data_IF_872007119050
#
_entry.id   IF_872007119050
#
_cell.length_a   1.000
_cell.length_b   1.000
_cell.length_c   1.000
_cell.angle_alpha   90.00
_cell.angle_beta   90.00
_cell.angle_gamma   90.00
#
_symmetry.space_group_name_H-M   'P 1'
#
loop_
_entity.id
_entity.type
_entity.pdbx_description
1 polymer ?
#
# COMPACT_ATOMS: atom_id res chain seq x y z
N UNK A 1 -0.15 0.06 22.61
CA UNK A 1 0.00 1.35 23.55
C UNK A 1 -1.51 1.52 22.87
N UNK A 2 -2.12 1.66 21.72
CA UNK A 2 -3.59 1.97 21.65
C UNK A 2 -4.59 0.69 21.82
N UNK A 3 -5.51 0.83 22.88
CA UNK A 3 -6.26 -0.28 22.31
C UNK A 3 -7.93 -0.34 21.49
N UNK A 4 -8.29 -1.31 20.86
CA UNK A 4 -9.72 -1.26 20.33
C UNK A 4 -10.84 -1.76 21.06
N UNK A 5 -11.99 -0.60 21.63
CA UNK A 5 -12.70 -0.67 22.72
C UNK A 5 -13.99 -0.62 21.63
N UNK A 6 -15.75 -1.19 22.37
CA UNK A 6 -16.73 -0.69 21.63
C UNK A 6 -16.73 0.22 21.23
N UNK A 7 -15.87 1.31 21.94
CA UNK A 7 -16.06 3.24 21.18
C UNK A 7 -15.02 3.54 20.36
N UNK A 8 -14.31 2.34 19.67
CA UNK A 8 -13.12 2.44 19.13
C UNK A 8 -11.96 2.37 19.82
N UNK A 9 -10.79 3.09 18.91
CA UNK A 9 -9.40 2.73 19.22
C UNK A 9 -9.11 4.32 20.57
N UNK A 10 -8.61 3.91 21.38
CA UNK A 10 -8.17 4.62 22.53
C UNK A 10 -6.85 4.38 23.35
N UNK A 11 -6.27 5.58 23.43
CA UNK A 11 -4.88 4.89 24.24
C UNK A 11 -5.11 3.96 25.38
N UNK A 12 -4.30 3.06 25.93
CA UNK A 12 -4.57 2.53 26.57
C UNK A 12 -4.24 3.38 28.26
N UNK A 13 -5.04 2.32 29.46
CA UNK A 13 -5.26 3.76 30.55
C UNK A 13 -3.34 3.75 31.30
N UNK A 14 -3.36 4.84 31.69
CA UNK A 14 -2.21 5.66 31.82
C UNK A 14 -1.66 4.53 33.03
N UNK A 15 -2.17 3.73 33.80
CA UNK A 15 -1.43 3.05 34.70
C UNK A 15 -0.42 1.44 33.46
N UNK A 16 -1.56 1.29 32.71
CA UNK A 16 -1.30 -0.04 31.70
C UNK A 16 0.16 0.50 31.07
N UNK A 17 -0.19 1.78 30.36
CA UNK A 17 1.06 2.57 29.42
C UNK A 17 2.41 2.46 30.34
N UNK A 18 2.40 2.99 31.61
CA UNK A 18 3.22 3.23 32.91
C UNK A 18 4.30 1.87 32.84
N UNK A 19 3.26 1.01 33.64
CA UNK A 19 3.45 -0.54 33.13
C UNK A 19 4.45 -1.06 32.15
N UNK A 20 3.69 -0.74 31.46
CA UNK A 20 4.86 -1.21 29.91
C UNK A 20 5.78 -0.33 29.38
N UNK A 21 5.86 0.76 29.90
CA UNK A 21 7.01 1.75 29.71
C UNK A 21 8.09 0.98 30.58
N UNK A 22 7.90 1.03 31.42
CA UNK A 22 8.31 0.68 32.75
C UNK A 22 8.96 -0.92 32.02
N UNK A 23 8.96 -1.91 31.60
CA UNK A 23 9.23 -3.18 31.48
C UNK A 23 10.07 -2.81 30.54
N UNK A 24 9.53 -2.52 29.28
CA UNK A 24 10.30 -1.97 27.77
C UNK A 24 11.50 -1.19 28.04
N UNK A 25 11.45 -0.07 28.37
CA UNK A 25 12.00 1.06 28.44
C UNK A 25 12.59 1.25 29.77
N UNK A 26 12.37 1.00 30.77
CA UNK A 26 12.60 1.46 32.00
C UNK A 26 12.22 2.84 33.05
N UNK A 27 10.71 3.22 32.45
CA UNK A 27 9.87 4.36 32.39
C UNK A 27 9.94 5.62 31.21
N UNK A 28 9.45 6.51 31.73
CA UNK A 28 8.90 7.47 31.00
C UNK A 28 7.74 8.37 31.18
N UNK A 29 7.76 9.87 30.29
CA UNK A 29 6.87 10.29 30.83
C UNK A 29 5.41 9.94 29.86
N UNK A 30 4.71 8.87 30.93
CA UNK A 30 3.39 8.53 30.20
C UNK A 30 2.03 9.53 30.09
N UNK A 31 2.54 10.80 30.61
CA UNK A 31 1.50 11.94 30.46
C UNK A 31 1.57 12.22 28.98
N UNK A 32 2.71 12.59 28.83
CA UNK A 32 3.42 13.65 27.51
C UNK A 32 2.94 12.27 26.42
N UNK A 33 3.28 10.98 26.43
CA UNK A 33 3.42 10.09 25.51
C UNK A 33 1.52 9.94 25.23
N UNK A 34 0.44 9.67 26.44
CA UNK A 34 -0.67 9.73 26.46
C UNK A 34 -1.73 10.74 25.67
N UNK A 35 -1.11 12.27 25.82
CA UNK A 35 -1.36 13.09 24.99
C UNK A 35 -1.15 13.12 23.62
N UNK A 36 -0.10 12.87 23.38
CA UNK A 36 0.48 12.18 21.80
C UNK A 36 -0.28 11.16 21.12
N UNK A 37 -1.08 10.17 21.89
CA UNK A 37 -1.80 9.20 21.55
C UNK A 37 -2.94 9.19 21.20
N UNK A 38 -3.89 10.25 22.03
CA UNK A 38 -5.22 10.55 21.56
C UNK A 38 -5.23 10.82 20.22
N UNK A 39 -4.68 12.34 19.61
CA UNK A 39 -4.39 12.46 18.61
C UNK A 39 -5.11 11.39 17.10
N UNK A 40 -4.25 10.21 17.30
CA UNK A 40 -3.80 8.71 16.84
C UNK A 40 -5.02 8.24 16.60
N UNK A 41 -5.63 7.71 17.66
CA UNK A 41 -6.56 7.34 18.50
C UNK A 41 -7.94 8.04 17.66
N UNK A 42 -7.80 9.12 17.32
CA UNK A 42 -9.15 9.73 17.04
C UNK A 42 -9.07 10.07 15.73
N UNK A 43 -7.52 9.95 15.08
CA UNK A 43 -7.66 9.71 13.17
C UNK A 43 -7.98 8.32 12.86
N UNK A 44 -7.44 7.24 13.96
CA UNK A 44 -8.08 5.77 13.03
C UNK A 44 -9.60 5.60 13.33
N UNK A 45 -10.26 6.00 14.62
CA UNK A 45 -11.42 6.22 14.78
C UNK A 45 -12.37 7.09 13.42
N UNK A 46 -11.84 7.80 12.46
CA UNK A 46 -12.16 8.59 11.99
C UNK A 46 -12.00 8.26 10.24
N UNK A 47 -11.35 7.13 10.45
CA UNK A 47 -10.84 5.79 9.13
C UNK A 47 -10.04 6.75 8.33
N UNK A 48 -9.26 8.19 9.19
CA UNK A 48 -8.01 8.84 8.62
C UNK A 48 -6.55 8.38 8.61
N UNK A 49 -6.17 7.35 7.83
CA UNK A 49 -5.09 6.58 8.67
C UNK A 49 -3.76 7.09 8.19
N UNK A 50 -3.54 8.44 6.96
CA UNK A 50 -2.26 8.99 7.17
C UNK A 50 -2.15 10.23 8.47
N UNK A 51 -3.23 10.29 8.92
CA UNK A 51 -3.28 11.40 10.61
C UNK A 51 -2.90 10.47 11.54
N UNK A 52 -2.91 9.36 10.98
CA UNK A 52 -2.68 8.29 12.66
C UNK A 52 -1.42 8.16 11.95
N UNK A 53 -1.48 8.01 11.40
CA UNK A 53 0.79 6.88 10.42
C UNK A 53 1.55 8.32 10.72
N UNK A 54 1.51 9.90 10.53
CA UNK A 54 2.23 11.02 10.75
C UNK A 54 2.27 10.98 12.30
N UNK A 55 0.80 10.73 12.71
CA UNK A 55 1.19 10.71 14.18
C UNK A 55 1.60 9.93 14.86
N UNK A 56 1.82 8.67 14.28
CA UNK A 56 2.92 8.05 14.91
C UNK A 56 4.42 7.72 15.00
N UNK A 57 4.74 8.96 13.51
CA UNK A 57 6.07 9.34 13.06
C UNK A 57 6.59 10.28 14.42
N UNK A 58 5.96 11.15 14.98
CA UNK A 58 5.79 12.23 16.14
C UNK A 58 5.55 11.73 17.38
N UNK A 59 5.64 10.38 17.64
CA UNK A 59 5.49 9.69 19.29
C UNK A 59 6.80 9.21 19.23
N UNK A 60 7.92 10.96 19.57
CA UNK A 60 8.98 10.36 20.11
C UNK A 60 9.17 9.16 21.48
N UNK A 61 9.49 7.96 21.03
CA UNK A 61 9.31 7.46 21.64
C UNK A 61 10.94 7.10 22.32
N UNK A 62 11.17 7.00 23.62
CA UNK A 62 12.59 6.98 24.11
C UNK A 62 13.25 5.89 23.21
N UNK A 63 14.48 5.69 23.13
CA UNK A 63 15.37 5.08 22.15
C UNK A 63 15.49 3.65 22.73
N UNK A 64 15.32 2.74 22.18
CA UNK A 64 15.19 1.64 23.39
C UNK A 64 16.57 0.99 22.80
N UNK A 65 17.33 0.21 23.68
CA UNK A 65 18.91 -0.67 23.38
C UNK A 65 18.93 -1.96 22.96
N UNK A 66 19.29 -2.31 21.97
CA UNK A 66 18.88 -3.69 21.52
C UNK A 66 18.84 -4.83 22.42
N UNK A 67 19.18 -4.50 23.76
CA UNK A 67 20.03 -5.50 24.78
C UNK A 67 18.49 -5.23 25.68
N UNK A 68 18.13 -4.41 26.02
CA UNK A 68 16.96 -4.34 26.46
C UNK A 68 15.85 -4.79 25.90
N UNK A 69 15.74 -4.41 24.48
CA UNK A 69 14.44 -4.96 23.25
C UNK A 69 14.29 -6.49 24.17
N UNK A 70 15.47 -7.01 23.72
CA UNK A 70 16.15 -8.47 23.68
C UNK A 70 15.55 -9.32 24.90
N UNK A 71 16.19 -8.37 26.05
CA UNK A 71 15.78 -8.97 27.41
C UNK A 71 14.28 -8.97 27.52
N UNK A 72 13.62 -7.72 26.80
CA UNK A 72 12.29 -8.09 27.22
C UNK A 72 11.76 -8.83 26.53
N UNK A 73 12.01 -8.97 25.43
CA UNK A 73 11.36 -10.40 24.29
C UNK A 73 11.81 -11.60 24.98
N UNK A 74 13.15 -12.00 25.86
CA UNK A 74 13.27 -13.37 26.83
C UNK A 74 12.61 -13.38 27.79
N UNK A 75 11.60 -12.23 28.73
CA UNK A 75 11.23 -12.43 29.92
C UNK A 75 10.10 -12.27 29.28
N UNK A 76 9.17 -12.07 28.04
CA UNK A 76 8.08 -12.39 27.73
C UNK A 76 8.46 -13.97 27.35
N UNK A 77 8.65 -15.11 26.88
CA UNK A 77 8.54 -16.28 26.87
C UNK A 77 8.39 -17.37 25.72
N UNK A 78 9.21 -18.13 25.49
CA UNK A 78 9.04 -18.56 24.44
C UNK A 78 7.61 -19.30 23.78
N UNK A 79 7.14 -20.05 24.76
CA UNK A 79 5.65 -20.51 24.85
C UNK A 79 4.83 -20.31 24.03
N UNK A 80 4.79 -18.58 23.61
CA UNK A 80 3.68 -18.20 23.08
C UNK A 80 3.07 -18.27 21.61
N UNK A 81 4.01 -18.57 21.10
CA UNK A 81 4.61 -18.26 19.91
C UNK A 81 4.15 -19.35 18.91
N UNK A 82 3.60 -20.57 20.03
CA UNK A 82 3.41 -21.17 18.79
C UNK A 82 1.61 -22.13 18.78
N UNK A 83 0.88 -21.08 19.49
CA UNK A 83 -0.62 -21.67 19.79
C UNK A 83 -1.22 -20.06 18.78
N UNK A 84 -0.74 -19.64 17.90
CA UNK A 84 -1.05 -18.81 17.46
C UNK A 84 -1.52 -19.00 15.97
N UNK A 85 -1.55 -20.03 15.25
CA UNK A 85 -2.25 -20.35 13.86
C UNK A 85 -3.52 -21.34 14.17
N UNK A 86 -4.24 -21.36 14.61
CA UNK A 86 -5.56 -22.14 14.24
C UNK A 86 -6.58 -21.11 13.58
N UNK A 87 -6.76 -22.32 12.36
CA UNK A 87 -8.09 -21.31 11.49
C UNK A 87 -9.09 -21.31 11.59
N UNK A 88 -9.90 -20.11 10.81
CA UNK A 88 -10.96 -19.75 11.21
C UNK A 88 -12.00 -21.07 11.13
N UNK A 89 -13.00 -20.96 12.25
CA UNK A 89 -14.25 -22.11 11.92
C UNK A 89 -14.82 -21.91 10.73
N UNK A 90 -15.06 -23.77 10.37
CA UNK A 90 -16.01 -23.39 9.09
C UNK A 90 -17.25 -22.70 9.17
N UNK A 91 -17.82 -22.19 10.41
CA UNK A 91 -19.01 -21.71 10.92
C UNK A 91 -18.90 -20.03 10.65
N UNK A 92 -17.81 -19.60 10.44
CA UNK A 92 -17.68 -17.92 10.52
C UNK A 92 -18.61 -17.24 9.98
N UNK A 93 -20.18 -16.43 10.38
CA UNK A 93 -20.79 -16.10 9.47
C UNK A 93 -20.28 -15.05 8.36
N UNK A 94 -19.31 -14.44 8.89
CA UNK A 94 -18.88 -13.45 8.47
C UNK A 94 -17.74 -13.55 7.11
N UNK A 95 -17.95 -14.23 7.60
CA UNK A 95 -16.57 -15.23 6.62
C UNK A 95 -17.36 -17.06 5.76
N UNK A 96 -18.42 -17.03 4.99
CA UNK A 96 -18.69 -18.88 4.69
C UNK A 96 -17.82 -19.02 3.99
N UNK A 97 -16.62 -19.97 4.61
CA UNK A 97 -16.34 -21.25 3.57
C UNK A 97 -17.15 -21.91 3.37
N UNK A 98 -16.92 -22.95 2.06
CA UNK A 98 -17.07 -24.17 1.42
C UNK A 98 -16.82 -25.59 2.63
N UNK A 99 -17.89 -26.08 2.80
CA UNK A 99 -17.21 -27.28 4.14
C UNK A 99 -15.96 -28.12 3.49
N UNK A 100 -15.01 -28.64 4.06
CA UNK A 100 -14.09 -29.60 3.53
C UNK A 100 -14.88 -30.87 2.73
N UNK A 101 -14.99 -30.97 1.32
CA UNK A 101 -15.46 -32.48 0.70
C UNK A 101 -16.45 -32.27 0.17
N UNK A 102 -16.83 -30.70 -0.26
CA UNK A 102 -17.67 -30.38 -1.36
C UNK A 102 -17.10 -30.55 -2.58
N UNK A 103 -19.04 -31.64 -3.00
CA UNK A 103 -18.87 -31.99 -4.04
C UNK A 103 -17.74 -31.93 -5.28
N UNK A 104 -17.93 -30.80 -5.58
CA UNK A 104 -17.55 -29.85 -6.74
C UNK A 104 -15.59 -29.32 -6.29
N UNK A 105 -15.51 -29.87 -5.71
CA UNK A 105 -13.67 -29.74 -5.30
C UNK A 105 -13.56 -28.14 -4.52
N UNK A 106 -14.41 -27.26 -4.19
CA UNK A 106 -14.26 -25.97 -3.76
C UNK A 106 -14.04 -25.94 -2.20
N UNK A 107 -14.01 -27.13 -1.45
CA UNK A 107 -13.67 -27.26 0.12
C UNK A 107 -12.72 -26.55 0.43
N UNK A 108 -13.21 -25.20 1.54
CA UNK A 108 -11.79 -24.36 2.04
C UNK A 108 -11.84 -22.95 1.01
N UNK A 109 -12.41 -22.96 -0.28
CA UNK A 109 -12.64 -21.90 -1.04
C UNK A 109 -13.89 -20.68 -0.42
N UNK A 110 -13.64 -19.28 -0.79
CA UNK A 110 -14.36 -18.36 0.01
C UNK A 110 -15.17 -18.34 -0.94
N UNK A 111 -17.12 -18.06 -0.66
CA UNK A 111 -18.57 -17.98 -1.59
C UNK A 111 -18.65 -16.73 -2.10
N UNK A 112 -18.84 -16.01 -3.21
CA UNK A 112 -19.42 -14.98 -3.60
C UNK A 112 -20.46 -14.74 -3.10
N UNK A 113 -20.58 -13.06 -3.08
CA UNK A 113 -22.04 -13.00 -2.08
C UNK A 113 -22.59 -12.11 -3.75
N UNK A 114 -24.11 -12.86 -3.86
CA UNK A 114 -24.85 -12.37 -4.77
C UNK A 114 -25.44 -11.09 -5.40
N UNK A 115 -25.22 -10.60 -6.37
CA UNK A 115 -25.90 -9.74 -7.53
C UNK A 115 -26.08 -8.65 -6.96
N UNK A 116 -25.50 -7.99 -8.12
CA UNK A 116 -25.95 -6.15 -8.64
C UNK A 116 -25.15 -5.76 -9.79
N UNK A 117 -26.20 -6.10 -11.16
CA UNK A 117 -25.47 -4.95 -11.63
C UNK A 117 -26.19 -3.35 -12.22
N UNK A 118 -25.38 -2.64 -12.78
CA UNK A 118 -25.54 -1.59 -13.62
C UNK A 118 -24.82 -0.44 -14.00
N UNK A 119 -24.88 -0.39 -15.37
CA UNK A 119 -23.95 0.62 -16.11
C UNK A 119 -24.75 2.16 -16.25
N UNK A 120 -24.15 2.88 -15.97
CA UNK A 120 -24.80 4.83 -16.47
C UNK A 120 -23.62 5.59 -16.70
N UNK A 121 -23.36 6.25 -18.08
CA UNK A 121 -22.41 7.16 -18.21
C UNK A 121 -22.82 8.50 -18.11
N UNK A 122 -22.10 9.41 -17.64
CA UNK A 122 -22.18 11.03 -17.61
C UNK A 122 -22.19 11.95 -18.07
N UNK A 123 -22.40 13.07 -18.76
CA UNK A 123 -21.63 14.02 -20.24
C UNK A 123 -20.69 14.84 -19.20
N UNK A 124 -19.86 14.98 -20.34
CA UNK A 124 -18.75 15.94 -20.11
C UNK A 124 -19.37 17.13 -20.59
N UNK A 125 -19.15 18.59 -19.42
CA UNK A 125 -18.53 19.90 -19.53
C UNK A 125 -17.50 20.34 -19.89
N UNK A 126 -17.18 20.72 -20.82
CA UNK A 126 -15.51 21.69 -21.13
C UNK A 126 -15.58 22.82 -19.82
N UNK A 127 -14.11 22.55 -19.22
CA UNK A 127 -14.26 23.61 -17.90
C UNK A 127 -12.79 24.33 -18.77
N UNK A 128 -12.65 25.74 -18.40
CA UNK A 128 -11.90 26.52 -18.27
C UNK A 128 -10.70 25.48 -18.21
N UNK A 129 -9.51 26.13 -18.94
CA UNK A 129 -7.84 25.15 -18.69
C UNK A 129 -7.16 25.77 -17.63
N UNK A 130 -7.05 27.20 -16.82
CA UNK A 130 -6.88 27.37 -16.03
C UNK A 130 -7.02 26.71 -14.59
N UNK A 131 -8.38 26.61 -14.57
CA UNK A 131 -9.31 26.69 -13.58
C UNK A 131 -9.35 24.60 -13.74
N UNK A 132 -9.19 23.88 -14.65
CA UNK A 132 -8.67 22.60 -15.07
C UNK A 132 -6.96 22.72 -14.52
N UNK A 133 -6.35 23.11 -14.75
CA UNK A 133 -4.72 23.38 -14.13
C UNK A 133 -4.74 23.16 -12.63
N UNK A 134 -5.56 24.43 -12.39
CA UNK A 134 -5.49 24.30 -10.64
C UNK A 134 -6.88 23.30 -9.78
N UNK A 135 -7.33 22.68 -10.63
CA UNK A 135 -8.13 21.41 -10.38
C UNK A 135 -7.01 20.16 -10.05
N UNK A 136 -6.20 20.43 -11.22
CA UNK A 136 -5.11 18.91 -11.37
C UNK A 136 -4.47 18.81 -10.09
N UNK A 137 -3.65 20.66 -9.72
CA UNK A 137 -2.85 20.39 -8.84
C UNK A 137 -3.14 20.11 -7.56
N UNK A 138 -4.57 20.62 -7.25
CA UNK A 138 -4.86 20.05 -5.82
C UNK A 138 -5.40 18.80 -5.82
N UNK A 139 -5.65 18.21 -7.02
CA UNK A 139 -5.69 16.64 -6.78
C UNK A 139 -5.00 16.10 -6.61
N UNK A 140 -3.85 16.26 -7.37
CA UNK A 140 -2.56 15.90 -7.32
C UNK A 140 -1.92 15.79 -6.03
N UNK A 141 -1.68 16.84 -5.14
CA UNK A 141 -1.77 16.96 -4.00
C UNK A 141 -2.64 16.37 -3.29
N UNK A 142 -4.07 16.24 -3.14
CA UNK A 142 -4.64 15.26 -2.49
C UNK A 142 -4.22 13.85 -2.51
N UNK A 143 -4.02 13.74 -3.79
CA UNK A 143 -3.46 12.23 -3.94
C UNK A 143 -2.24 11.42 -3.75
N UNK A 144 -1.31 12.61 -3.61
CA UNK A 144 0.55 12.72 -2.99
C UNK A 144 -0.47 12.34 -1.61
N UNK A 145 -0.79 12.93 -0.92
CA UNK A 145 -1.54 12.47 0.74
C UNK A 145 -1.68 11.59 0.86
N UNK A 146 -2.77 11.01 -0.57
CA UNK A 146 -3.49 9.38 0.13
C UNK A 146 -2.52 8.56 -0.55
N UNK A 147 -1.74 8.78 -1.57
CA UNK A 147 -0.78 7.64 -1.93
C UNK A 147 0.49 7.39 -0.71
N UNK A 148 1.23 8.61 0.08
CA UNK A 148 1.50 8.58 1.33
C UNK A 148 1.19 8.18 2.68
N UNK A 149 -0.01 8.16 2.29
CA UNK A 149 -1.36 7.41 3.33
C UNK A 149 -0.84 6.33 3.27
N UNK A 150 -1.19 5.47 2.02
CA UNK A 150 -1.05 4.16 1.06
C UNK A 150 -0.38 3.35 1.56
N UNK A 151 0.79 3.78 1.05
CA UNK A 151 2.09 3.60 1.14
C UNK A 151 2.41 3.24 2.60
N UNK A 152 2.33 4.26 3.30
CA UNK A 152 3.01 4.08 4.54
C UNK A 152 2.00 3.18 5.61
N UNK A 153 0.57 2.90 5.06
CA UNK A 153 -0.55 2.01 5.47
C UNK A 153 0.22 0.62 4.57
N UNK A 154 0.73 0.58 3.39
CA UNK A 154 1.03 -0.89 3.04
C UNK A 154 2.16 -1.23 3.02
N UNK A 155 3.36 -0.83 3.75
CA UNK A 155 4.18 -1.09 4.14
C UNK A 155 4.09 -1.33 6.00
N UNK A 156 2.65 -0.72 6.79
CA UNK A 156 2.62 -0.97 7.64
C UNK A 156 1.78 -2.18 7.26
N UNK A 157 0.88 -2.47 6.52
CA UNK A 157 -0.58 -3.18 6.45
C UNK A 157 0.19 -4.71 5.83
N UNK A 158 1.25 -5.14 4.98
CA UNK A 158 1.84 -6.34 4.65
C UNK A 158 1.92 -6.65 5.74
N UNK A 159 3.07 -6.31 6.53
CA UNK A 159 3.51 -6.80 7.84
C UNK A 159 2.25 -6.72 9.17
N UNK A 160 1.45 -6.08 8.89
CA UNK A 160 0.39 -6.18 10.01
C UNK A 160 -0.72 -7.29 9.48
N UNK A 161 -0.96 -7.16 8.28
CA UNK A 161 -2.00 -8.06 7.58
C UNK A 161 -1.47 -9.55 8.48
N UNK A 162 -0.49 -10.19 8.20
CA UNK A 162 -0.26 -11.65 8.61
C UNK A 162 -0.03 -11.15 10.38
N UNK A 163 -0.29 -9.93 10.62
CA UNK A 163 -0.28 -10.19 11.98
C UNK A 163 -1.79 -10.03 12.86
N UNK A 164 -2.69 -8.74 11.94
CA UNK A 164 -4.17 -8.46 12.17
C UNK A 164 -4.92 -10.14 12.58
N UNK A 165 -4.06 -10.80 11.10
CA UNK A 165 -4.87 -12.27 11.48
C UNK A 165 -4.99 -12.92 12.75
N UNK A 166 -3.50 -12.89 13.13
CA UNK A 166 -3.20 -13.37 14.86
C UNK A 166 -3.71 -13.10 15.71
N UNK A 167 -3.74 -12.09 15.48
CA UNK A 167 -4.44 -10.85 16.71
C UNK A 167 -6.22 -11.01 17.09
N UNK A 168 -6.59 -11.06 15.83
CA UNK A 168 -7.90 -11.52 15.95
C UNK A 168 -8.80 -13.10 16.17
N UNK A 169 -7.60 -13.85 16.43
CA UNK A 169 -7.56 -15.22 17.03
C UNK A 169 -7.23 -15.19 18.34
N UNK A 170 -6.64 -14.40 19.11
CA UNK A 170 -6.20 -14.45 20.17
C UNK A 170 -6.97 -13.47 21.62
N UNK A 171 -8.29 -12.83 21.56
CA UNK A 171 -8.71 -11.98 22.35
C UNK A 171 -9.78 -12.74 23.15
N UNK A 172 -9.36 -13.89 23.72
CA UNK A 172 -10.60 -14.97 25.16
C UNK A 172 -9.32 -14.81 26.18
N UNK A 173 -8.31 -14.72 26.49
CA UNK A 173 -7.65 -14.13 28.00
C UNK A 173 -6.77 -13.56 28.31
N UNK A 174 -7.11 -12.61 29.68
CA UNK A 174 -6.62 -12.05 30.35
C UNK A 174 -4.63 -11.87 30.87
N UNK A 175 -4.27 -10.57 30.27
CA UNK A 175 -2.66 -10.61 30.95
C UNK A 175 -2.24 -10.74 29.44
N UNK A 176 -2.46 -11.24 28.35
CA UNK A 176 -1.78 -11.71 26.89
C UNK A 176 -1.42 -10.83 26.23
N UNK A 177 -2.39 -9.53 26.20
CA UNK A 177 -2.49 -8.29 25.52
C UNK A 177 -1.39 -7.29 25.76
N UNK A 178 -0.61 -6.97 26.94
CA UNK A 178 0.58 -6.63 27.05
C UNK A 178 1.95 -6.83 26.44
N UNK A 179 1.95 -8.29 26.67
CA UNK A 179 3.51 -8.66 26.21
C UNK A 179 3.57 -8.89 24.76
N UNK A 180 2.21 -8.90 23.91
CA UNK A 180 2.05 -9.00 22.45
C UNK A 180 2.59 -7.40 21.45
N UNK A 181 2.06 -6.39 22.59
CA UNK A 181 2.37 -5.00 22.55
C UNK A 181 3.61 -4.85 22.52
N UNK A 182 4.11 -4.94 23.47
CA UNK A 182 5.69 -5.01 23.74
C UNK A 182 6.42 -5.28 22.59
N UNK A 183 6.78 -6.77 22.30
CA UNK A 183 7.15 -7.49 21.34
C UNK A 183 7.11 -6.60 19.98
N UNK A 184 5.69 -6.21 19.80
CA UNK A 184 4.95 -5.38 18.57
C UNK A 184 5.97 -4.28 18.52
N UNK A 185 5.91 -3.60 19.42
CA UNK A 185 6.77 -2.11 19.13
C UNK A 185 8.16 -1.77 18.86
N UNK A 186 8.84 -3.00 19.61
CA UNK A 186 10.51 -3.27 19.33
C UNK A 186 10.62 -3.16 18.30
N UNK A 187 9.85 -4.52 17.31
CA UNK A 187 9.94 -4.94 15.97
C UNK A 187 9.71 -3.76 14.80
N UNK A 188 8.21 -2.61 15.47
CA UNK A 188 7.85 -2.17 14.26
C UNK A 188 9.01 -0.41 14.29
N UNK A 189 9.63 -0.56 15.56
CA UNK A 189 10.88 0.18 16.00
C UNK A 189 12.04 -0.36 15.16
N UNK A 190 12.65 -1.45 14.85
CA UNK A 190 13.06 -1.87 14.32
C UNK A 190 13.06 -1.63 12.50
N UNK A 191 11.95 -1.96 12.16
CA UNK A 191 11.14 -2.44 10.86
C UNK A 191 11.00 -0.61 10.32
N UNK A 192 10.31 0.46 10.96
CA UNK A 192 11.21 1.74 10.95
C UNK A 192 12.00 2.26 11.07
N UNK A 193 13.21 1.70 11.54
CA UNK A 193 14.65 2.37 11.15
C UNK A 193 14.92 1.43 9.93
N UNK A 194 14.93 0.10 9.66
CA UNK A 194 15.42 -0.15 8.47
C UNK A 194 14.74 0.24 7.03
N UNK A 195 13.28 0.50 7.08
CA UNK A 195 12.58 0.91 5.92
C UNK A 195 12.61 2.96 5.90
N UNK A 196 13.32 3.50 6.91
CA UNK A 196 13.20 5.13 6.84
C UNK A 196 14.40 5.41 5.31
N UNK A 197 15.12 5.28 5.01
CA UNK A 197 15.64 5.57 4.23
C UNK A 197 15.24 5.51 2.47
N UNK A 198 14.19 3.92 2.83
CA UNK A 198 13.68 3.66 1.53
C UNK A 198 12.50 4.54 1.34
N UNK A 199 11.84 4.38 2.46
CA UNK A 199 9.98 6.08 2.82
C UNK A 199 10.40 7.00 2.73
N UNK A 200 11.72 7.54 3.47
CA UNK A 200 12.26 9.30 3.06
C UNK A 200 12.67 9.18 1.61
N UNK A 201 13.54 8.54 1.07
CA UNK A 201 13.81 8.27 -0.49
C UNK A 201 12.35 8.54 -1.25
N UNK A 202 11.32 7.55 -1.09
CA UNK A 202 10.45 8.04 -1.84
C UNK A 202 9.31 8.94 -1.56
N UNK A 203 9.06 9.80 -0.68
CA UNK A 203 7.89 10.32 0.05
C UNK A 203 9.17 11.68 -0.89
N UNK A 204 10.69 12.37 -0.60
CA UNK A 204 11.57 13.04 -1.70
C UNK A 204 10.68 13.37 -2.82
N UNK A 205 11.30 12.35 -3.35
CA UNK A 205 10.81 11.71 -5.01
C UNK A 205 9.48 12.23 -5.21
N UNK A 206 8.92 11.74 -4.43
CA UNK A 206 7.26 12.81 -4.80
C UNK A 206 6.96 13.86 -4.47
N UNK A 207 7.57 14.48 -3.53
CA UNK A 207 7.57 16.23 -3.59
C UNK A 207 8.24 16.57 -4.02
N UNK A 208 9.00 16.45 -4.93
CA UNK A 208 9.79 16.87 -5.91
C UNK A 208 8.92 16.43 -7.10
N UNK A 209 8.71 15.32 -6.92
CA UNK A 209 7.95 15.09 -8.46
C UNK A 209 6.65 16.18 -8.83
N UNK A 210 5.96 16.63 -7.10
CA UNK A 210 4.49 17.41 -7.31
C UNK A 210 4.47 18.97 -7.24
N UNK A 211 6.10 19.18 -6.72
CA UNK A 211 6.88 21.04 -6.81
C UNK A 211 7.05 20.91 -8.41
N UNK A 212 7.16 20.49 -8.80
CA UNK A 212 7.89 20.12 -10.11
C UNK A 212 6.21 20.19 -10.79
N UNK A 213 6.18 21.29 -12.14
CA UNK A 213 4.47 21.84 -12.80
C UNK A 213 4.23 20.31 -13.48
N UNK A 214 3.01 20.41 -13.71
CA UNK A 214 2.77 18.77 -13.96
C UNK A 214 3.39 19.08 -15.75
N UNK A 215 3.72 17.75 -15.83
CA UNK A 215 4.96 17.48 -16.73
C UNK A 215 4.22 16.66 -18.15
N UNK A 216 4.38 17.10 -19.75
CA UNK A 216 4.07 16.00 -20.48
C UNK A 216 4.27 14.62 -20.36
N UNK A 217 3.83 14.10 -20.87
CA UNK A 217 3.74 12.20 -20.53
C UNK A 217 5.50 11.76 -21.11
N UNK A 218 5.61 12.64 -21.99
CA UNK A 218 6.94 12.86 -22.88
C UNK A 218 8.26 12.71 -21.78
N UNK A 219 8.07 13.63 -21.44
CA UNK A 219 9.20 14.09 -19.90
C UNK A 219 9.43 12.95 -18.93
N UNK A 220 7.96 12.08 -18.82
CA UNK A 220 8.46 10.77 -18.11
C UNK A 220 8.92 9.67 -18.44
N UNK A 221 8.77 9.02 -19.83
CA UNK A 221 9.14 8.13 -21.20
C UNK A 221 10.43 8.00 -20.92
N UNK A 222 11.01 6.75 -20.88
CA UNK A 222 12.80 6.65 -20.83
C UNK A 222 13.73 7.12 -21.70
N UNK A 223 13.05 7.56 -23.13
CA UNK A 223 13.26 7.66 -24.10
C UNK A 223 12.44 8.44 -24.76
N UNK A 224 13.16 9.44 -25.91
CA UNK A 224 12.15 10.30 -26.91
C UNK A 224 12.48 9.41 -28.29
N UNK A 225 13.15 8.78 -28.06
CA UNK A 225 13.91 8.04 -29.59
C UNK A 225 13.13 6.73 -29.47
N UNK A 226 11.93 6.59 -30.26
CA UNK A 226 11.38 4.94 -30.61
C UNK A 226 12.59 4.17 -30.81
N UNK A 227 12.76 3.47 -29.85
CA UNK A 227 13.42 1.86 -30.13
C UNK A 227 12.34 0.78 -30.90
N UNK A 228 12.24 0.71 -31.96
CA UNK A 228 10.98 -0.56 -31.83
C UNK A 228 12.05 -2.03 -32.34
N UNK A 229 11.79 -2.83 -31.62
CA UNK A 229 12.55 -3.94 -31.33
C UNK A 229 12.13 -5.03 -32.15
N UNK A 230 13.03 -5.27 -33.61
CA UNK A 230 12.27 -6.49 -34.21
C UNK A 230 12.24 -7.81 -34.25
N UNK A 231 12.91 -8.43 -32.74
CA UNK A 231 12.19 -9.49 -31.70
C UNK A 231 11.82 -9.26 -30.66
N UNK A 232 11.38 -10.48 -29.90
CA UNK A 232 11.62 -10.93 -28.78
C UNK A 232 12.68 -10.93 -28.52
N UNK A 233 13.68 -11.47 -29.36
CA UNK A 233 15.03 -12.39 -29.23
C UNK A 233 15.80 -11.06 -28.81
N UNK A 234 15.75 -9.96 -29.65
CA UNK A 234 16.65 -8.70 -29.81
C UNK A 234 16.35 -7.88 -28.88
N UNK A 235 15.23 -7.70 -28.20
CA UNK A 235 14.64 -7.50 -26.84
C UNK A 235 15.08 -7.98 -25.68
N UNK A 236 15.19 -9.36 -25.82
CA UNK A 236 16.03 -10.44 -24.82
C UNK A 236 17.22 -10.51 -24.79
N UNK A 237 18.02 -10.10 -26.31
CA UNK A 237 19.55 -9.65 -26.14
C UNK A 237 20.30 -8.68 -25.30
N UNK A 238 19.13 -7.83 -25.73
CA UNK A 238 19.19 -6.34 -24.94
C UNK A 238 18.56 -6.32 -23.16
N UNK A 239 18.11 -7.56 -23.17
CA UNK A 239 17.88 -7.87 -21.43
C UNK A 239 16.94 -6.92 -20.76
N UNK A 240 15.95 -6.80 -20.94
CA UNK A 240 14.75 -5.71 -20.43
C UNK A 240 13.36 -6.31 -20.18
N UNK A 241 13.42 -7.55 -19.85
CA UNK A 241 11.81 -8.05 -19.41
C UNK A 241 11.71 -8.11 -17.74
N UNK A 242 12.36 -7.98 -17.18
CA UNK A 242 12.41 -7.70 -15.67
C UNK A 242 12.23 -6.25 -15.24
N UNK A 243 12.55 -5.77 -14.25
CA UNK A 243 13.03 -4.94 -13.31
C UNK A 243 14.61 -4.47 -13.30
N UNK A 244 15.58 -5.62 -12.71
CA UNK A 244 16.62 -5.59 -13.08
C UNK A 244 17.17 -5.60 -14.30
N UNK A 245 16.32 -6.00 -15.77
CA UNK A 245 16.80 -5.87 -16.70
C UNK A 245 17.02 -4.48 -17.37
N UNK A 246 15.17 -3.97 -17.19
CA UNK A 246 15.26 -2.50 -17.14
C UNK A 246 16.36 -1.66 -16.51
N UNK A 247 16.61 -1.90 -15.05
CA UNK A 247 18.05 -1.55 -14.62
C UNK A 247 19.20 -1.67 -15.08
N UNK A 248 19.72 -2.95 -15.65
CA UNK A 248 20.81 -2.89 -16.67
C UNK A 248 20.88 -2.19 -17.93
N UNK A 249 19.80 -1.46 -18.33
CA UNK A 249 19.76 -0.88 -19.83
C UNK A 249 19.62 0.45 -19.65
N UNK A 250 18.75 0.89 -18.64
CA UNK A 250 18.44 2.14 -18.60
C UNK A 250 18.96 2.60 -17.24
N UNK A 251 19.48 2.04 -16.18
CA UNK A 251 20.19 2.22 -15.09
C UNK A 251 19.30 2.09 -14.08
N UNK A 252 19.81 2.51 -12.80
CA UNK A 252 18.62 2.60 -11.57
C UNK A 252 17.58 4.13 -11.98
N UNK A 253 15.75 3.37 -11.81
CA UNK A 253 15.10 4.18 -11.68
C UNK A 253 15.30 5.64 -10.52
N UNK A 254 16.69 5.26 -9.96
CA UNK A 254 17.21 6.56 -8.84
C UNK A 254 16.23 6.36 -7.66
N UNK A 255 16.41 6.82 -6.44
CA UNK A 255 16.21 6.54 -4.79
C UNK A 255 14.56 7.35 -5.24
N UNK A 256 13.87 6.20 -4.60
CA UNK A 256 12.37 6.69 -4.83
C UNK A 256 11.88 6.44 -5.77
N UNK A 257 12.26 5.95 -6.91
CA UNK A 257 11.35 5.87 -7.81
C UNK A 257 11.36 4.48 -8.99
N UNK A 258 10.62 3.86 -9.52
CA UNK A 258 10.26 2.83 -10.01
C UNK A 258 9.95 2.95 -11.35
N UNK A 259 10.10 2.07 -12.15
CA UNK A 259 9.42 1.73 -13.66
C UNK A 259 8.42 1.61 -13.84
N UNK A 260 7.57 2.10 -14.57
CA UNK A 260 5.70 1.73 -14.22
C UNK A 260 5.47 1.63 -16.01
N UNK A 261 4.83 0.88 -16.27
CA UNK A 261 4.35 -0.01 -17.48
C UNK A 261 3.23 1.07 -17.97
N UNK A 262 2.90 1.39 -18.54
CA UNK A 262 1.52 2.27 -19.03
C UNK A 262 0.42 1.41 -19.38
N UNK A 263 0.50 0.02 -20.21
CA UNK A 263 -0.01 -1.15 -20.16
C UNK A 263 0.85 -2.39 -19.33
N UNK A 264 0.21 -2.68 -18.74
CA UNK A 264 0.36 -3.87 -17.70
C UNK A 264 1.16 -4.89 -18.14
N UNK A 265 2.30 -5.52 -17.68
CA UNK A 265 3.09 -7.00 -18.00
C UNK A 265 1.76 -8.49 -18.39
N UNK A 266 1.04 -7.95 -17.41
CA UNK A 266 0.20 -8.96 -17.37
C UNK A 266 -0.86 -9.11 -18.65
N UNK A 267 -0.88 -8.08 -19.14
CA UNK A 267 -1.31 -8.23 -21.02
C UNK A 267 -0.80 -9.14 -21.81
N UNK A 268 0.50 -9.64 -21.31
CA UNK A 268 1.19 -10.29 -22.60
C UNK A 268 0.56 -10.99 -22.45
N UNK A 269 0.52 -12.06 -24.01
CA UNK A 269 -0.64 -13.19 -24.15
C UNK A 269 -1.76 -13.13 -24.33
N UNK A 270 -2.35 -11.65 -24.30
CA UNK A 270 -4.02 -11.50 -24.60
C UNK A 270 -3.72 -10.82 -26.33
N UNK A 271 -3.35 -11.05 -27.09
CA UNK A 271 -2.67 -10.89 -28.54
C UNK A 271 -2.12 -9.33 -28.17
N UNK A 272 -1.45 -9.24 -27.20
CA UNK A 272 -0.47 -7.89 -27.47
C UNK A 272 1.15 -8.43 -26.81
N UNK A 273 1.71 -7.76 -28.39
CA UNK A 273 2.94 -8.37 -28.05
C UNK A 273 3.55 -7.82 -26.77
N UNK A 274 4.95 -8.53 -26.69
CA UNK A 274 5.87 -8.08 -25.71
C UNK A 274 6.61 -7.49 -26.53
N UNK A 275 7.35 -6.86 -27.46
CA UNK A 275 7.75 -6.07 -27.62
C UNK A 275 6.80 -4.70 -27.54
N UNK A 276 5.48 -4.48 -28.14
CA UNK A 276 4.96 -3.56 -26.85
C UNK A 276 5.19 -3.04 -25.85
N UNK A 277 4.61 -3.66 -25.09
CA UNK A 277 4.60 -3.63 -23.21
C UNK A 277 6.03 -3.64 -22.88
N UNK A 278 6.98 -3.87 -24.02
CA UNK A 278 8.52 -3.69 -23.02
C UNK A 278 9.38 -2.29 -24.21
N UNK A 279 8.25 -1.33 -24.73
CA UNK A 279 8.67 -0.78 -25.67
C UNK A 279 9.19 0.53 -24.74
N UNK A 280 9.97 1.72 -24.52
CA UNK A 280 10.12 2.77 -24.22
C UNK A 280 8.85 3.79 -23.99
N UNK A 281 7.94 3.79 -25.06
CA UNK A 281 6.78 4.60 -24.98
C UNK A 281 5.81 4.01 -24.12
N UNK A 282 6.02 2.57 -23.50
CA UNK A 282 5.09 2.28 -22.59
C UNK A 282 5.65 2.11 -21.17
N UNK A 283 6.74 2.56 -21.20
CA UNK A 283 7.40 2.50 -19.96
C UNK A 283 7.90 4.15 -19.47
N UNK A 284 7.50 4.15 -17.98
CA UNK A 284 7.77 6.11 -17.66
C UNK A 284 8.17 5.29 -16.12
N UNK A 285 8.90 6.47 -16.11
CA UNK A 285 9.80 6.45 -14.35
C UNK A 285 9.31 7.31 -13.32
N UNK A 286 8.83 6.74 -12.48
CA UNK A 286 7.43 7.49 -11.86
C UNK A 286 8.08 7.36 -9.89
N UNK A 287 8.18 8.39 -8.93
CA UNK A 287 7.88 7.99 -7.52
C UNK A 287 7.33 6.67 -7.13
N UNK A 288 8.55 6.41 -6.53
CA UNK A 288 7.38 4.55 -5.92
C UNK A 288 5.90 4.70 -5.44
N UNK A 289 5.74 6.03 -5.00
CA UNK A 289 4.80 6.03 -4.25
C UNK A 289 3.18 6.05 -4.96
N UNK A 290 3.23 7.01 -5.53
CA UNK A 290 2.70 7.65 -7.35
C UNK A 290 2.23 6.32 -8.16
N UNK A 291 3.66 5.28 -8.24
CA UNK A 291 3.31 3.92 -8.91
C UNK A 291 2.66 2.97 -8.24
N UNK A 292 2.50 3.48 -6.80
CA UNK A 292 1.44 2.22 -5.89
C UNK A 292 0.16 3.30 -6.31
N UNK A 293 0.09 4.22 -6.22
CA UNK A 293 -1.90 4.62 -6.64
C UNK A 293 -2.28 4.38 -7.93
N UNK A 294 -1.51 4.73 -8.93
CA UNK A 294 -1.92 4.08 -10.17
C UNK A 294 -2.76 2.44 -10.19
N UNK A 295 -1.82 1.59 -9.45
CA UNK A 295 -1.67 0.33 -9.31
C UNK A 295 -3.17 0.24 -8.55
N UNK A 296 -3.14 0.96 -7.21
CA UNK A 296 -4.52 1.14 -6.53
C UNK A 296 -5.49 1.13 -7.72
N UNK A 297 -5.83 2.31 -8.45
CA UNK A 297 -6.89 2.56 -9.27
C UNK A 297 -6.73 1.20 -10.44
N UNK A 298 -6.24 0.57 -10.92
CA UNK A 298 -6.00 -0.74 -11.48
C UNK A 298 -7.11 -1.43 -10.88
N UNK A 299 -6.48 -1.53 -9.82
CA UNK A 299 -6.84 -2.61 -8.62
C UNK A 299 -8.18 -2.53 -8.35
N UNK A 300 -8.72 -1.05 -8.29
CA UNK A 300 -10.14 -0.51 -7.66
C UNK A 300 -10.96 -0.61 -9.20
N UNK A 301 -12.52 -0.61 -9.03
CA UNK A 301 -13.62 -0.90 -9.62
C UNK A 301 -13.25 -0.01 -11.17
N UNK A 302 -13.84 -0.71 -12.02
CA UNK A 302 -13.62 -0.35 -13.49
C UNK A 302 -14.27 1.41 -13.63
N UNK A 303 -15.60 1.79 -12.87
CA UNK A 303 -16.29 2.46 -12.71
C UNK A 303 -17.29 2.03 -11.45
N UNK A 304 -18.33 3.56 -11.01
CA UNK A 304 -18.71 3.31 -10.12
C UNK A 304 -19.69 2.69 -9.64
N UNK A 305 -19.83 1.45 -8.85
CA UNK A 305 -20.89 0.36 -8.49
C UNK A 305 -19.97 -0.80 -9.37
N UNK A 306 -19.21 -1.04 -10.03
CA UNK A 306 -18.59 -1.82 -10.63
C UNK A 306 -18.00 -3.06 -9.84
N UNK A 307 -18.67 -4.53 -10.10
CA UNK A 307 -18.22 -5.50 -9.01
C UNK A 307 -16.53 -5.93 -9.73
N UNK A 308 -16.19 -5.67 -11.25
CA UNK A 308 -14.97 -6.01 -11.83
C UNK A 308 -13.70 -4.83 -11.38
N UNK A 309 -12.81 -5.36 -11.37
CA UNK A 309 -11.56 -4.32 -10.92
C UNK A 309 -11.35 -3.73 -12.64
N UNK A 310 -10.57 -2.20 -13.04
CA UNK A 310 -10.50 -1.68 -14.31
C UNK A 310 -9.49 -2.64 -15.09
N UNK A 311 -8.30 -3.10 -14.22
CA UNK A 311 -7.77 -4.06 -15.10
C UNK A 311 -8.15 -5.60 -15.80
N UNK A 312 -9.91 -6.11 -14.80
CA UNK A 312 -9.94 -6.63 -15.33
C UNK A 312 -11.20 -6.46 -16.52
N UNK A 313 -11.40 -5.52 -16.50
CA UNK A 313 -12.53 -4.91 -17.28
C UNK A 313 -11.36 -4.52 -18.93
N UNK A 314 -10.12 -4.58 -18.72
CA UNK A 314 -9.62 -4.36 -20.10
C UNK A 314 -8.87 -5.60 -20.50
N UNK A 315 -9.15 -6.62 -19.96
CA UNK A 315 -8.76 -7.91 -20.11
C UNK A 315 -9.24 -8.24 -22.07
N UNK A 316 -8.50 -8.85 -23.03
CA UNK A 316 -8.66 -8.63 -23.83
C UNK A 316 -9.34 -7.67 -24.95
N UNK A 317 -8.83 -6.24 -24.42
CA UNK A 317 -8.73 -5.11 -25.06
C UNK A 317 -7.52 -4.85 -25.98
N UNK A 318 -6.95 -4.33 -27.30
CA UNK A 318 -5.89 -4.21 -27.66
C UNK A 318 -5.19 -3.19 -26.98
N UNK A 319 -3.73 -3.19 -27.58
CA UNK A 319 -2.87 -2.39 -26.83
C UNK A 319 -3.12 -0.85 -26.41
N UNK A 320 -3.68 -0.31 -27.35
CA UNK A 320 -3.97 1.01 -27.64
C UNK A 320 -5.00 1.52 -26.52
N UNK A 321 -5.71 0.83 -26.64
CA UNK A 321 -6.91 0.89 -25.43
C UNK A 321 -6.65 0.77 -24.04
N UNK A 322 -5.51 -0.16 -23.81
CA UNK A 322 -5.27 -0.36 -22.31
C UNK A 322 -4.24 0.80 -22.45
N UNK A 323 -3.05 1.47 -23.43
CA UNK A 323 -2.33 2.58 -23.22
C UNK A 323 -3.17 3.30 -22.87
N UNK A 324 -4.27 4.53 -24.13
CA UNK A 324 -5.01 5.15 -23.42
C UNK A 324 -5.74 4.92 -22.01
N UNK A 325 -6.48 4.20 -21.35
CA UNK A 325 -6.81 3.79 -20.43
C UNK A 325 -5.63 4.30 -19.61
N UNK A 326 -4.49 3.79 -19.47
CA UNK A 326 -3.55 3.94 -18.62
C UNK A 326 -3.26 5.86 -18.26
N UNK A 327 -2.88 6.24 -19.57
CA UNK A 327 -2.90 7.35 -19.71
C UNK A 327 -3.66 7.99 -19.14
N UNK A 328 -5.09 7.79 -19.54
CA UNK A 328 -6.07 8.95 -18.64
C UNK A 328 -6.38 8.49 -17.03
N UNK A 329 -5.82 7.19 -16.42
CA UNK A 329 -5.41 7.08 -14.78
C UNK A 329 -4.30 8.20 -14.82
N UNK A 330 -2.98 8.20 -15.20
CA UNK A 330 -2.30 9.02 -14.99
C UNK A 330 -2.73 10.76 -15.04
N UNK A 331 -3.65 11.43 -15.90
CA UNK A 331 -4.08 12.29 -15.83
C UNK A 331 -5.41 12.40 -14.58
N UNK A 332 -6.05 12.01 -14.58
CA UNK A 332 -6.83 11.87 -13.43
C UNK A 332 -6.35 12.01 -12.31
N UNK A 333 -5.14 11.02 -12.17
CA UNK A 333 -4.06 11.33 -10.73
C UNK A 333 -3.82 12.82 -11.27
N UNK A 334 -3.34 13.54 -11.70
CA UNK A 334 -2.46 14.82 -11.87
C UNK A 334 -0.78 14.68 -11.74
N UNK A 335 -0.63 13.52 -12.37
CA UNK A 335 0.81 12.83 -12.73
C UNK A 335 1.09 13.43 -14.11
N UNK A 336 0.10 13.67 -14.75
CA UNK A 336 0.88 14.42 -16.14
C UNK A 336 -0.42 15.49 -16.60
N UNK A 337 -0.19 16.03 -17.49
CA UNK A 337 -1.31 17.14 -17.93
C UNK A 337 -2.04 16.51 -19.19
#
# INVERSE_FOLDING_TARGET
MLQRTAAGWSPRPRAALDALLTAVIGGGDVAQLYARLLPIARALNQGNLAQAVIGTQYLRLPPISQVRARKALRRMGSGMVKSAVAKAAVDDPDHPGWPEGAPDGQGGEFRPKDGADLVGNAPETKPDNDAKLERLKKTSQSLVRRALRKTATRVLTWRRGARIAAELGSNVIPGVGEIADAALLAELAQDAYVLRPEFEAAARATFEYVEADLRPLEELMMSSEQELFSSIRAFKKGGAQTREDLEKRFGSAGDGYDYHHIVEQSAIGQDISQDLIHSVENIVRLPRVLHEEITAVFNGPAYEGAVISLRKSLKGASYEVQRVTGIDVMKKLGLIL
#
